data_IF_569521063796
#
_entry.id   IF_569521063796
#
_cell.length_a   1.000
_cell.length_b   1.000
_cell.length_c   1.000
_cell.angle_alpha   90.00
_cell.angle_beta   90.00
_cell.angle_gamma   90.00
#
_symmetry.space_group_name_H-M   'P 1'
#
loop_
_entity.id
_entity.type
_entity.pdbx_description
1 polymer ?
#
# COMPACT_ATOMS: atom_id res chain seq x y z
N UNK A 1 20.06 6.59 6.97
CA UNK A 1 19.08 5.45 8.00
C UNK A 1 18.21 5.25 7.74
N UNK A 2 16.99 4.22 7.23
CA UNK A 2 16.10 3.85 6.77
C UNK A 2 14.91 4.07 7.59
N UNK A 3 13.99 4.49 7.51
CA UNK A 3 12.53 4.66 8.33
C UNK A 3 12.36 2.91 8.36
N UNK A 4 12.02 2.46 9.90
CA UNK A 4 11.42 1.53 9.44
C UNK A 4 9.76 1.04 8.75
N UNK A 5 9.73 0.12 8.50
CA UNK A 5 8.25 -0.22 8.15
C UNK A 5 7.23 -1.08 9.04
N UNK A 6 6.54 0.00 9.25
CA UNK A 6 5.12 -0.73 10.83
C UNK A 6 4.05 -1.16 9.74
N UNK A 7 3.56 -2.01 9.88
CA UNK A 7 2.41 -2.36 9.36
C UNK A 7 1.02 -2.69 10.14
N UNK A 8 0.29 -1.85 10.17
CA UNK A 8 -1.01 -2.11 11.60
C UNK A 8 -2.01 -2.79 10.51
N UNK A 9 -2.97 -3.81 10.75
CA UNK A 9 -4.31 -4.42 10.49
C UNK A 9 -5.15 -3.86 11.07
N UNK A 10 -6.37 -3.12 10.44
CA UNK A 10 -7.24 -2.15 10.67
C UNK A 10 -8.74 -2.83 9.54
N UNK A 11 -9.51 -1.85 10.61
CA UNK A 11 -10.85 -2.27 9.77
C UNK A 11 -11.63 -0.67 9.72
N UNK A 12 -12.16 -0.71 8.37
CA UNK A 12 -13.05 0.15 8.06
C UNK A 12 -14.60 -0.14 8.76
N UNK A 13 -14.96 1.55 9.32
CA UNK A 13 -16.43 0.94 9.73
C UNK A 13 -17.45 0.32 9.28
N UNK A 14 -17.29 -0.09 7.70
CA UNK A 14 -17.75 -0.83 7.13
C UNK A 14 -18.08 -2.29 7.20
N UNK A 15 -16.87 -2.84 7.61
CA UNK A 15 -16.04 -4.25 7.96
C UNK A 15 -15.43 -4.45 7.15
N UNK A 16 -14.75 -3.66 5.77
CA UNK A 16 -13.58 -4.13 5.16
C UNK A 16 -11.95 -3.95 5.43
N UNK A 17 -11.36 -5.06 5.40
CA UNK A 17 -10.00 -5.04 5.99
C UNK A 17 -9.17 -3.84 5.35
N UNK A 18 -8.46 -3.23 6.41
CA UNK A 18 -7.53 -2.03 6.02
C UNK A 18 -5.91 -2.11 6.43
N UNK A 19 -5.04 -2.05 6.07
CA UNK A 19 -4.08 -2.31 6.04
C UNK A 19 -2.82 -1.24 6.41
N UNK A 20 -2.54 -0.23 7.53
CA UNK A 20 -2.18 1.03 7.36
C UNK A 20 -0.47 0.38 7.31
N UNK A 21 0.10 1.21 6.38
CA UNK A 21 1.81 1.21 6.23
C UNK A 21 1.99 2.63 6.46
N UNK A 22 3.17 2.40 7.49
CA UNK A 22 3.97 3.73 7.79
C UNK A 22 5.42 3.70 7.81
N UNK A 23 6.71 4.90 7.50
CA UNK A 23 7.95 4.43 7.24
C UNK A 23 8.10 4.26 5.48
N UNK A 24 9.34 3.30 5.22
CA UNK A 24 9.43 3.17 4.05
C UNK A 24 9.39 2.17 3.73
N UNK A 25 8.78 1.84 2.44
CA UNK A 25 8.61 0.25 1.47
C UNK A 25 10.07 0.56 0.54
N UNK A 26 10.67 -1.15 0.35
CA UNK A 26 12.00 -0.98 0.26
C UNK A 26 12.52 -2.22 0.02
N UNK A 27 13.07 -2.74 -0.64
CA UNK A 27 13.71 -4.23 -1.04
C UNK A 27 13.90 -4.69 0.51
N UNK A 28 14.25 -4.65 1.19
CA UNK A 28 14.76 -4.72 2.76
C UNK A 28 13.42 -5.31 3.82
N UNK A 29 12.00 -4.78 3.14
CA UNK A 29 11.14 -5.28 4.04
C UNK A 29 9.88 -5.31 3.04
N UNK A 30 10.17 -6.09 1.86
CA UNK A 30 9.00 -6.17 0.73
C UNK A 30 8.14 -7.56 0.84
N UNK A 31 9.07 -8.29 1.78
CA UNK A 31 8.46 -9.60 2.33
C UNK A 31 7.79 -9.54 3.78
N UNK A 32 7.94 -8.81 4.31
CA UNK A 32 7.11 -8.64 5.29
C UNK A 32 5.44 -7.82 4.50
N UNK A 33 5.84 -7.05 3.60
CA UNK A 33 4.55 -6.26 3.12
C UNK A 33 3.48 -7.05 2.07
N UNK A 34 4.20 -8.47 1.75
CA UNK A 34 3.85 -9.54 1.11
C UNK A 34 2.90 -10.57 2.04
N UNK A 35 3.61 -10.65 2.98
CA UNK A 35 2.95 -11.55 3.90
C UNK A 35 2.12 -10.89 4.44
N UNK A 36 1.91 -9.23 4.56
CA UNK A 36 0.75 -8.98 5.92
C UNK A 36 -0.33 -8.52 4.43
N UNK A 37 -0.10 -8.43 2.92
CA UNK A 37 -1.21 -8.92 2.13
C UNK A 37 -2.10 -10.02 1.72
N UNK A 38 -0.65 -10.95 2.18
CA UNK A 38 -1.23 -12.41 2.02
C UNK A 38 -2.46 -12.92 3.32
N UNK A 39 -2.15 -12.48 4.21
CA UNK A 39 -2.62 -12.77 5.58
C UNK A 39 -3.92 -12.34 5.28
N UNK A 40 -4.69 -11.47 4.48
CA UNK A 40 -6.03 -11.31 4.24
C UNK A 40 -6.68 -11.74 2.73
N UNK A 41 -7.50 -12.41 2.84
CA UNK A 41 -7.97 -13.13 1.84
C UNK A 41 -9.00 -11.51 1.12
N UNK A 42 -9.11 -11.72 -0.19
CA UNK A 42 -10.02 -10.87 -1.05
C UNK A 42 -9.85 -9.52 -0.92
N UNK A 43 -11.07 -8.41 -0.65
CA UNK A 43 -10.62 -6.90 -1.28
C UNK A 43 -9.93 -6.44 0.11
N UNK A 44 -8.75 -5.47 -0.22
CA UNK A 44 -8.16 -5.06 1.03
C UNK A 44 -7.73 -3.51 0.50
N UNK A 45 -8.08 -2.69 1.66
CA UNK A 45 -7.22 -1.39 1.40
C UNK A 45 -6.20 -1.40 1.66
N UNK A 46 -5.24 -0.42 1.29
CA UNK A 46 -4.00 0.02 1.89
C UNK A 46 -3.39 1.38 2.07
N UNK A 47 -3.62 2.06 3.17
CA UNK A 47 -3.48 3.25 3.75
C UNK A 47 -1.82 3.38 3.75
N UNK A 48 -1.70 4.19 2.43
CA UNK A 48 -0.21 4.71 2.36
C UNK A 48 -0.03 6.05 2.85
N UNK A 49 -0.64 6.75 3.26
CA UNK A 49 -0.51 8.51 3.43
C UNK A 49 0.49 8.77 4.30
N UNK A 50 1.23 7.65 5.02
CA UNK A 50 2.61 8.00 5.90
C UNK A 50 3.47 7.37 5.73
N UNK A 51 3.25 6.53 3.72
CA UNK A 51 4.56 6.19 3.38
C UNK A 51 5.45 7.37 2.83
N UNK A 52 6.55 7.38 3.12
CA UNK A 52 7.63 8.41 3.19
C UNK A 52 8.17 8.09 1.05
N UNK A 53 8.07 6.74 1.52
CA UNK A 53 9.30 5.84 0.32
C UNK A 53 9.05 4.77 -0.40
N UNK A 54 8.80 4.42 -1.75
CA UNK A 54 8.11 3.35 -2.50
C UNK A 54 8.99 2.96 -3.28
N UNK A 55 10.16 1.78 -3.71
CA UNK A 55 11.13 1.05 -4.69
C UNK A 55 10.24 0.45 -6.07
N UNK A 56 10.68 -0.11 -6.17
CA UNK A 56 10.73 -0.37 -7.49
C UNK A 56 9.86 -2.00 -7.16
N UNK A 57 10.81 -2.15 -6.04
CA UNK A 57 10.60 -3.88 -5.12
C UNK A 57 9.04 -3.42 -4.83
N UNK A 58 8.81 -2.98 -4.10
CA UNK A 58 7.39 -2.47 -3.09
C UNK A 58 6.47 -2.39 -4.44
N UNK A 59 6.67 -1.43 -5.18
CA UNK A 59 5.69 -1.33 -6.45
C UNK A 59 5.40 -2.86 -7.09
N UNK A 60 6.27 -3.69 -6.70
CA UNK A 60 6.43 -4.87 -7.54
C UNK A 60 4.98 -5.88 -6.69
N UNK A 61 5.01 -5.48 -5.80
CA UNK A 61 4.50 -6.55 -4.33
C UNK A 61 3.16 -6.10 -5.13
N UNK A 62 2.90 -4.44 -4.97
CA UNK A 62 1.80 -3.75 -5.00
C UNK A 62 0.78 -4.29 -6.67
N UNK A 63 1.90 -4.62 -7.34
CA UNK A 63 1.25 -4.73 -8.79
C UNK A 63 0.72 -6.30 -8.54
N UNK A 64 1.78 -7.19 -7.95
CA UNK A 64 0.98 -8.84 -7.54
C UNK A 64 -0.21 -8.73 -7.47
N UNK A 65 -0.75 -7.98 -6.36
CA UNK A 65 -1.79 -7.77 -5.58
C UNK A 65 -3.17 -6.88 -5.93
N UNK A 66 -3.03 -6.32 -7.57
CA UNK A 66 -3.40 -5.41 -7.53
C UNK A 66 -5.27 -5.22 -7.89
N UNK A 67 -5.40 -6.22 -8.52
CA UNK A 67 -6.43 -6.75 -8.99
C UNK A 67 -7.28 -6.70 -7.24
N UNK A 68 -7.27 -6.75 -6.31
CA UNK A 68 -7.75 -6.58 -4.95
C UNK A 68 -7.20 -5.80 -4.60
N UNK A 69 -6.49 -5.14 -4.22
CA UNK A 69 -6.49 -3.95 -3.70
C UNK A 69 -6.76 -1.85 -3.59
N UNK A 70 -7.50 -1.26 -2.81
CA UNK A 70 -7.64 -0.12 -3.04
C UNK A 70 -6.81 0.61 -2.28
N UNK A 71 -6.03 1.59 -2.97
CA UNK A 71 -4.68 2.54 -2.20
C UNK A 71 -5.66 3.91 -1.57
N UNK A 72 -5.12 4.01 -0.73
CA UNK A 72 -5.13 5.51 -0.20
C UNK A 72 -3.85 6.43 -0.08
N UNK A 73 -3.83 7.22 -1.05
CA UNK A 73 -2.35 7.53 -1.67
C UNK A 73 -1.97 9.67 -0.93
N UNK A 74 -1.27 9.89 -0.16
CA UNK A 74 -0.75 11.35 -0.38
C UNK A 74 -0.44 11.93 -1.47
N UNK A 75 -0.21 13.15 -1.50
CA UNK A 75 0.22 13.42 -2.67
C UNK A 75 1.89 13.24 -3.41
N UNK A 76 3.05 12.94 -2.03
CA UNK A 76 4.01 12.34 -2.32
C UNK A 76 4.06 11.12 -2.97
N UNK A 77 2.99 10.40 -3.15
CA UNK A 77 3.11 8.98 -3.88
C UNK A 77 2.26 8.44 -5.15
N UNK A 78 1.59 9.85 -5.03
CA UNK A 78 0.18 9.85 -6.01
C UNK A 78 1.08 9.61 -7.38
N UNK A 79 2.01 11.00 -7.34
CA UNK A 79 2.66 10.91 -8.88
C UNK A 79 2.92 9.48 -9.05
N UNK A 80 3.69 8.67 -8.13
CA UNK A 80 4.39 7.16 -8.42
C UNK A 80 3.66 6.25 -9.09
N UNK A 81 2.77 6.35 -8.44
CA UNK A 81 1.48 5.54 -8.11
C UNK A 81 1.10 5.43 -10.28
N UNK A 82 0.77 6.77 -10.54
CA UNK A 82 0.14 7.13 -11.46
C UNK A 82 1.23 7.00 -12.98
N UNK A 83 2.25 6.97 -12.63
CA UNK A 83 3.35 7.22 -13.49
C UNK A 83 3.84 5.46 -13.80
N UNK A 84 3.83 4.83 -12.77
CA UNK A 84 4.19 3.37 -12.61
C UNK A 84 2.68 2.48 -13.76
N UNK A 85 1.89 3.28 -13.46
CA UNK A 85 0.91 2.18 -14.24
C UNK A 85 0.09 1.79 -12.99
N UNK A 86 0.36 1.65 -12.08
CA UNK A 86 -0.45 1.18 -10.45
C UNK A 86 -1.51 1.52 -10.32
N UNK A 87 -1.69 3.00 -10.51
CA UNK A 87 -3.13 3.58 -10.59
C UNK A 87 -4.66 3.28 -11.51
N UNK A 88 -3.74 3.00 -12.55
CA UNK A 88 -4.98 2.06 -13.69
C UNK A 88 -5.41 0.72 -13.15
N UNK A 89 -4.84 -0.14 -12.21
CA UNK A 89 -5.14 -1.38 -12.14
C UNK A 89 -5.47 -1.42 -10.86
N UNK A 90 -5.41 -0.42 -10.16
CA UNK A 90 -6.25 -0.49 -8.21
C UNK A 90 -7.55 0.70 -8.24
N UNK A 91 -7.83 0.75 -7.43
CA UNK A 91 -8.93 1.99 -7.37
C UNK A 91 -7.59 2.73 -6.11
N UNK A 92 -7.47 4.22 -6.57
CA UNK A 92 -6.44 4.99 -5.72
C UNK A 92 -7.58 5.82 -4.96
N UNK A 93 -7.30 5.96 -4.10
CA UNK A 93 -7.83 7.47 -2.92
C UNK A 93 -7.10 8.69 -2.46
N UNK A 94 -7.71 9.79 -2.42
CA UNK A 94 -6.91 10.44 -1.48
C UNK A 94 -6.89 10.52 -0.19
N UNK A 95 -5.54 11.14 0.43
CA UNK A 95 -6.32 10.58 2.34
C UNK A 95 -7.81 11.76 3.19
N UNK A 96 -8.27 11.93 2.67
CA UNK A 96 -9.39 12.66 3.15
C UNK A 96 -10.65 12.06 2.69
N UNK A 97 -10.60 10.93 2.08
CA UNK A 97 -11.83 10.38 1.17
C UNK A 97 -12.22 8.82 2.75
#
# INVERSE_FOLDING_TARGET
>A
MTTPLTLTARSRPDGTPLLKAVGEIDMSNTDALAAALDATAGPLVIDLTEVDYLDSAGLNVLFAHADRLELIAGPLLTPVLTISGLADLTTTRGPDV
#
